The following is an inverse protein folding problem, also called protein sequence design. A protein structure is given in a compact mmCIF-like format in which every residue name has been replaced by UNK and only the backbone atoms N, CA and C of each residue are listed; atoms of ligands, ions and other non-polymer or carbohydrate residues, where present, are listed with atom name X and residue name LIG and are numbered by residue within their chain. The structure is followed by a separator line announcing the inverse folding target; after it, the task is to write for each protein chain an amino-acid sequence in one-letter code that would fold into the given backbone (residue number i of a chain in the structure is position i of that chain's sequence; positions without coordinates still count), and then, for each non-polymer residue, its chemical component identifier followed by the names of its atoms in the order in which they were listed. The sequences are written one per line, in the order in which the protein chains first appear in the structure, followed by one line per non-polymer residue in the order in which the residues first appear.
data_IF_209871505218
#
_entry.id   IF_209871505218
#
_cell.length_a   1.000
_cell.length_b   1.000
_cell.length_c   1.000
_cell.angle_alpha   90.00
_cell.angle_beta   90.00
_cell.angle_gamma   90.00
#
_symmetry.space_group_name_H-M   'P 1'
#
loop_
_entity.id
_entity.type
_entity.pdbx_description
1 polymer ?
#
# COMPACT_ATOMS: atom_id res chain seq x y z
N UNK A 1 45.57 -6.33 1.90
CA UNK A 1 45.79 -6.01 0.52
C UNK A 1 45.06 -5.42 -0.32
N UNK A 2 45.52 -4.31 -0.56
CA UNK A 2 44.92 -3.72 -1.92
C UNK A 2 44.72 -4.70 -3.75
N UNK A 3 44.11 -4.57 -3.66
CA UNK A 3 44.16 -5.52 -5.54
C UNK A 3 43.40 -4.22 -6.71
N UNK A 4 44.14 -4.18 -7.54
CA UNK A 4 43.42 -3.56 -9.03
C UNK A 4 42.58 -4.42 -9.84
N UNK A 5 41.65 -4.33 -9.34
CA UNK A 5 40.64 -5.43 -10.59
C UNK A 5 40.34 -4.85 -11.50
N UNK A 6 40.26 -3.26 -12.19
CA UNK A 6 40.06 -2.92 -13.38
C UNK A 6 41.07 -1.35 -13.29
N UNK A 7 41.38 -1.08 -15.08
CA UNK A 7 42.28 0.14 -15.08
C UNK A 7 41.56 0.23 -16.83
N UNK A 8 41.68 1.53 -16.65
CA UNK A 8 41.10 2.38 -18.13
C UNK A 8 41.74 3.87 -18.46
N UNK A 9 40.75 4.03 -19.26
CA UNK A 9 41.02 5.87 -19.77
C UNK A 9 39.90 6.47 -19.52
N UNK A 10 39.87 7.73 -18.38
CA UNK A 10 38.90 8.76 -17.89
C UNK A 10 39.05 10.17 -18.60
N UNK A 11 38.27 10.56 -18.23
CA UNK A 11 38.39 12.22 -18.12
C UNK A 11 38.80 13.14 -16.84
N UNK A 12 39.95 13.62 -16.72
CA UNK A 12 40.17 14.25 -15.23
C UNK A 12 39.15 15.61 -14.75
N UNK A 13 38.33 14.89 -13.85
CA UNK A 13 37.24 16.13 -13.49
C UNK A 13 37.92 17.57 -12.81
N UNK A 14 38.85 17.89 -13.10
CA UNK A 14 39.65 18.95 -12.71
C UNK A 14 39.81 19.56 -14.48
N UNK A 15 40.52 19.30 -15.42
CA UNK A 15 40.89 19.65 -16.27
C UNK A 15 40.21 19.02 -18.16
N UNK A 16 39.59 18.17 -17.77
CA UNK A 16 38.99 17.07 -18.67
C UNK A 16 40.08 16.28 -19.80
N UNK A 17 41.33 16.99 -19.32
CA UNK A 17 42.51 15.62 -20.52
C UNK A 17 42.22 14.42 -19.94
N UNK A 18 42.47 13.66 -20.75
CA UNK A 18 42.73 11.94 -21.06
C UNK A 18 43.70 11.72 -19.70
N UNK A 19 43.06 10.89 -18.68
CA UNK A 19 43.59 10.74 -17.49
C UNK A 19 43.41 9.30 -17.34
N UNK A 20 44.60 8.24 -16.61
CA UNK A 20 44.14 7.00 -15.98
C UNK A 20 43.45 7.15 -15.02
N UNK A 21 42.65 5.82 -15.07
CA UNK A 21 41.61 5.52 -13.75
C UNK A 21 42.13 4.19 -13.80
N UNK A 22 42.04 3.29 -12.11
CA UNK A 22 41.67 2.48 -11.88
C UNK A 22 40.79 1.86 -10.44
N UNK A 23 40.11 1.03 -10.92
CA UNK A 23 39.24 0.55 -9.72
C UNK A 23 40.14 -0.64 -8.49
N UNK A 24 40.10 0.21 -7.62
CA UNK A 24 41.07 -1.23 -6.47
C UNK A 24 40.34 -1.23 -5.66
N UNK A 25 40.19 -2.51 -5.09
CA UNK A 25 39.58 -3.36 -3.64
C UNK A 25 40.01 -3.38 -2.75
N UNK A 26 39.54 -1.88 -2.00
CA UNK A 26 40.40 -1.54 -0.60
C UNK A 26 39.88 -2.09 0.75
N UNK A 27 38.69 -3.49 0.62
CA UNK A 27 38.32 -3.94 2.20
C UNK A 27 37.75 -4.99 1.08
N UNK A 28 36.64 -5.64 2.61
CA UNK A 28 35.52 -6.61 2.66
C UNK A 28 34.44 -6.09 1.75
N UNK A 29 34.47 -6.16 0.59
CA UNK A 29 32.76 -5.45 -0.57
C UNK A 29 33.53 -4.15 -0.67
N UNK A 30 34.27 -3.62 -0.35
CA UNK A 30 34.79 -1.82 -0.85
C UNK A 30 35.42 -1.84 -2.21
N UNK A 31 35.24 -1.17 -3.00
CA UNK A 31 35.91 -0.19 -4.19
C UNK A 31 36.35 0.64 -4.06
N UNK A 32 37.46 1.27 -4.48
CA UNK A 32 37.94 2.56 -4.59
C UNK A 32 38.33 3.18 -6.08
N UNK A 33 37.61 3.63 -6.44
CA UNK A 33 37.91 4.29 -7.70
C UNK A 33 38.61 5.83 -8.03
N UNK A 34 39.81 5.54 -8.82
CA UNK A 34 41.23 5.90 -8.17
C UNK A 34 41.33 6.96 -9.92
N UNK A 35 41.50 8.20 -10.07
CA UNK A 35 41.83 8.54 -11.13
C UNK A 35 43.46 9.78 -11.28
N UNK A 36 44.03 9.76 -12.04
CA UNK A 36 45.65 10.11 -12.11
C UNK A 36 45.86 10.74 -13.01
N UNK A 37 45.50 12.43 -13.00
CA UNK A 37 45.94 13.22 -14.83
C UNK A 37 47.26 13.70 -14.12
N UNK A 38 48.10 13.20 -15.57
CA UNK A 38 49.72 13.68 -15.87
C UNK A 38 49.37 15.33 -16.06
N UNK A 39 48.73 15.67 -16.41
CA UNK A 39 48.81 17.07 -17.21
C UNK A 39 48.59 18.17 -15.80
N UNK A 40 47.48 18.03 -15.08
CA UNK A 40 47.02 18.73 -14.09
C UNK A 40 47.66 18.51 -12.59
N UNK A 41 48.33 17.28 -12.57
CA UNK A 41 48.55 16.71 -11.23
C UNK A 41 47.51 16.53 -10.45
N UNK A 42 46.17 16.23 -11.26
CA UNK A 42 45.02 16.11 -10.07
C UNK A 42 45.11 14.28 -10.18
N UNK A 43 44.44 14.30 -8.54
CA UNK A 43 44.56 12.71 -8.11
C UNK A 43 42.88 12.55 -7.21
N UNK A 44 42.11 12.37 -8.30
CA UNK A 44 41.02 12.00 -7.46
C UNK A 44 40.80 10.34 -6.98
N UNK A 45 39.92 10.76 -6.04
CA UNK A 45 39.52 9.20 -5.37
C UNK A 45 38.41 9.39 -5.19
N UNK A 46 37.65 8.13 -5.01
CA UNK A 46 35.92 7.97 -4.49
C UNK A 46 35.77 6.47 -4.14
N UNK A 47 35.34 6.56 -2.88
CA UNK A 47 35.42 4.94 -2.20
C UNK A 47 34.11 4.55 -2.20
N UNK A 48 33.73 3.26 -2.71
CA UNK A 48 31.76 2.84 -3.14
C UNK A 48 32.24 1.04 -2.21
N UNK A 49 31.53 1.64 -1.13
CA UNK A 49 31.13 0.69 -0.20
C UNK A 49 29.34 0.09 -0.21
N UNK A 50 29.10 -1.68 -0.31
CA UNK A 50 27.64 -1.56 -0.73
C UNK A 50 26.79 -0.92 0.52
N UNK A 51 25.70 0.24 0.36
CA UNK A 51 24.99 0.25 0.86
C UNK A 51 24.02 -1.19 1.14
N UNK A 52 23.60 -0.99 2.26
CA UNK A 52 23.12 -2.55 2.65
C UNK A 52 21.42 -1.37 2.71
N UNK A 53 20.78 -2.58 1.41
CA UNK A 53 19.18 -2.17 1.09
C UNK A 53 18.14 -2.08 2.28
N UNK A 54 17.86 -0.24 2.61
CA UNK A 54 17.11 -0.09 2.97
C UNK A 54 15.72 -1.09 2.70
N UNK A 55 15.50 -2.44 3.57
CA UNK A 55 13.91 -3.20 3.53
C UNK A 55 12.94 -2.18 4.20
N UNK A 56 13.21 -1.22 4.86
CA UNK A 56 12.11 -0.47 6.04
C UNK A 56 11.26 0.03 5.13
N UNK A 57 11.40 0.54 3.87
CA UNK A 57 10.44 1.00 2.69
C UNK A 57 9.68 0.33 2.46
N UNK A 58 10.07 -1.14 1.74
CA UNK A 58 9.45 -2.44 1.35
C UNK A 58 8.50 -2.87 2.17
N UNK A 59 8.71 -2.68 3.64
CA UNK A 59 7.48 -3.34 4.35
C UNK A 59 6.13 -2.40 4.36
N UNK A 60 6.33 -1.30 3.92
CA UNK A 60 5.55 -0.19 4.34
C UNK A 60 4.61 -0.49 3.14
N UNK A 61 5.33 -0.63 1.40
CA UNK A 61 4.50 -0.62 0.25
C UNK A 61 3.56 -2.08 0.38
N UNK A 62 3.98 -2.65 1.62
CA UNK A 62 3.18 -4.58 1.36
C UNK A 62 1.70 -4.39 2.45
N UNK A 63 1.24 -3.00 2.94
CA UNK A 63 0.06 -2.65 3.48
C UNK A 63 -0.73 -2.71 2.64
N UNK A 64 -1.27 -3.60 2.17
CA UNK A 64 -2.77 -3.85 0.79
C UNK A 64 -3.90 -3.24 2.01
N UNK A 65 -4.90 -2.33 1.68
CA UNK A 65 -5.88 -1.37 2.30
C UNK A 65 -6.70 -2.92 2.40
N UNK A 66 -7.50 -3.04 3.62
CA UNK A 66 -8.48 -3.98 3.60
C UNK A 66 -9.21 -3.74 2.80
N UNK A 67 -9.70 -4.31 1.05
CA UNK A 67 -10.96 -4.24 0.26
C UNK A 67 -12.28 -4.03 1.30
N UNK A 68 -12.47 -3.04 0.78
CA UNK A 68 -14.09 -1.98 1.26
C UNK A 68 -14.90 -3.18 0.95
N UNK A 69 -15.39 -3.59 1.40
CA UNK A 69 -16.51 -4.98 1.47
C UNK A 69 -17.62 -3.85 1.11
N UNK A 70 -17.69 -4.16 -0.11
CA UNK A 70 -19.14 -3.32 -0.88
C UNK A 70 -20.63 -4.51 -0.22
N UNK A 71 -21.77 -3.96 -0.16
CA UNK A 71 -22.33 -5.03 0.17
C UNK A 71 -22.93 -5.24 -0.70
N UNK A 72 -22.98 -7.03 -0.62
CA UNK A 72 -23.22 -7.65 -2.00
C UNK A 72 -24.68 -7.93 -2.39
N UNK A 73 -24.68 -8.10 -3.47
CA UNK A 73 -26.52 -8.24 -4.32
C UNK A 73 -27.47 -8.88 -3.23
N UNK A 74 -26.92 -9.80 -2.49
CA UNK A 74 -27.12 -10.89 -1.57
C UNK A 74 -27.99 -9.97 -0.12
N UNK A 75 -27.19 -9.28 0.08
CA UNK A 75 -27.18 -8.27 1.27
C UNK A 75 -28.47 -7.16 0.89
N UNK A 76 -28.05 -6.80 -0.44
CA UNK A 76 -29.29 -5.40 -0.89
C UNK A 76 -30.38 -6.28 -1.00
N UNK A 77 -30.73 -7.60 -1.75
CA UNK A 77 -32.14 -7.81 -2.08
C UNK A 77 -32.24 -8.76 -1.05
N UNK A 78 -31.83 -9.35 0.44
CA UNK A 78 -32.42 -9.45 1.96
C UNK A 78 -32.86 -8.24 2.18
N UNK A 79 -32.63 -6.85 2.63
CA UNK A 79 -32.83 -5.65 2.91
C UNK A 79 -34.04 -5.16 2.70
N UNK A 80 -34.20 -5.45 1.28
CA UNK A 80 -35.96 -5.11 0.57
C UNK A 80 -36.69 -5.62 0.22
N UNK A 81 -36.50 -7.46 0.50
CA UNK A 81 -37.25 -8.37 1.34
C UNK A 81 -37.87 -7.83 2.56
N UNK A 82 -36.87 -7.70 3.41
CA UNK A 82 -37.29 -7.66 4.74
C UNK A 82 -37.94 -6.03 4.82
N UNK A 83 -37.68 -5.26 4.46
CA UNK A 83 -38.63 -3.78 4.07
C UNK A 83 -40.41 -3.95 4.25
N UNK A 84 -40.37 -4.56 2.43
CA UNK A 84 -41.75 -5.32 2.05
C UNK A 84 -42.96 -5.89 2.56
N UNK A 85 -41.75 -6.76 3.65
CA UNK A 85 -42.55 -7.62 4.83
C UNK A 85 -43.01 -6.81 5.31
N UNK A 86 -42.15 -5.91 6.14
CA UNK A 86 -42.80 -4.95 7.25
C UNK A 86 -43.50 -4.17 6.91
N UNK A 87 -43.19 -3.46 5.57
CA UNK A 87 -44.95 -2.56 5.10
C UNK A 87 -46.53 -3.48 4.71
N UNK A 88 -45.70 -4.69 4.76
CA UNK A 88 -47.31 -5.85 3.97
C UNK A 88 -47.68 -5.63 5.80
N UNK A 89 -47.51 -6.45 6.97
CA UNK A 89 -47.28 -6.59 7.94
C UNK A 89 -48.30 -5.13 8.41
N UNK A 90 -47.38 -4.01 8.75
CA UNK A 90 -48.13 -2.75 8.93
C UNK A 90 -49.52 -2.40 8.32
N UNK A 91 -49.66 -2.79 6.53
CA UNK A 91 -50.94 -2.46 6.41
C UNK A 91 -52.08 -3.47 6.80
N UNK A 92 -51.97 -4.67 6.83
CA UNK A 92 -52.74 -6.18 7.60
C UNK A 92 -53.17 -5.50 8.99
N UNK A 93 -52.03 -4.98 9.74
CA UNK A 93 -52.35 -4.90 10.77
C UNK A 93 -53.19 -3.71 10.99
N UNK A 94 -52.98 -2.44 10.61
CA UNK A 94 -53.53 -1.19 10.30
C UNK A 94 -55.49 -1.24 9.66
N UNK A 95 -55.34 -2.37 8.64
CA UNK A 95 -56.80 -2.63 8.05
C UNK A 95 -57.32 -3.34 9.42
N UNK A 96 -57.08 -4.89 10.26
CA UNK A 96 -57.45 -5.75 10.83
C UNK A 96 -57.64 -4.76 12.33
N UNK A 97 -57.27 -3.78 12.89
CA UNK A 97 -57.23 -3.05 14.12
C UNK A 97 -58.70 -2.44 14.48
N UNK A 98 -59.38 -1.92 13.25
CA UNK A 98 -60.96 -1.39 13.90
C UNK A 98 -61.51 -2.78 13.92
N UNK A 99 -61.60 -3.63 12.93
CA UNK A 99 -62.05 -4.81 12.99
C UNK A 99 -62.46 -5.55 14.74
N UNK A 100 -60.95 -6.03 14.85
CA UNK A 100 -60.97 -6.83 16.24
C UNK A 100 -61.04 -5.84 17.65
N UNK A 101 -61.57 -4.11 17.32
CA UNK A 101 -61.67 -3.06 18.18
C UNK A 101 -63.34 -3.24 18.45
N UNK A 102 -64.14 -3.63 17.26
CA UNK A 102 -65.67 -3.47 16.94
C UNK A 102 -65.92 -5.11 17.68
N UNK A 103 -64.99 -6.28 17.81
CA UNK A 103 -65.07 -7.66 17.96
C UNK A 103 -65.16 -7.59 19.89
N UNK A 104 -63.77 -6.99 20.22
CA UNK A 104 -63.91 -6.94 21.39
C UNK A 104 -65.49 -6.08 22.51
N UNK A 105 -65.16 -4.85 21.87
CA UNK A 105 -66.24 -4.62 22.06
C UNK A 105 -67.82 -5.09 22.26
N UNK A 106 -68.14 -5.65 21.59
CA UNK A 106 -69.63 -6.26 21.26
C UNK A 106 -69.22 -8.12 22.36
N UNK A 107 -68.20 -8.32 22.62
CA UNK A 107 -67.76 -9.16 23.69
C UNK A 107 -68.32 -8.88 24.99
N UNK A 108 -67.55 -7.60 25.27
CA UNK A 108 -67.83 -6.40 26.55
C UNK A 108 -69.43 -6.51 26.82
N UNK A 109 -70.48 -6.08 25.63
CA UNK A 109 -72.04 -5.69 25.26
C UNK A 109 -72.65 -7.23 26.09
N UNK A 110 -72.03 -8.44 25.94
CA UNK A 110 -72.85 -9.54 25.75
C UNK A 110 -72.85 -10.12 27.14
N UNK A 111 -71.80 -9.92 28.12
CA UNK A 111 -71.62 -9.85 29.78
C UNK A 111 -71.87 -9.25 30.54
N UNK A 112 -72.89 -8.05 30.29
CA UNK A 112 -73.88 -7.29 30.72
C UNK A 112 -75.30 -7.59 31.05
#
# INVERSE_FOLDING_TARGET
MSVVVERGLARCPRCVAVADYTFVESGPNSVRYEVHCRRCGEAYCEVHSPMTPDFTAAVDALVVPPPLALPSVFELRRRRAAAWFAETVARVSAAIKPVWARIVDKTKMIRR
#
